data_IF_391922403977
#
_entry.id   IF_391922403977
#
_cell.length_a   1.000
_cell.length_b   1.000
_cell.length_c   1.000
_cell.angle_alpha   90.00
_cell.angle_beta   90.00
_cell.angle_gamma   90.00
#
_symmetry.space_group_name_H-M   'P 1'
#
loop_
_entity.id
_entity.type
_entity.pdbx_description
1 polymer ?
#
# COMPACT_ATOMS: atom_id res chain seq x y z
N UNK A 1 -24.37 -31.82 -1.48
CA UNK A 1 -22.84 -31.64 -1.09
C UNK A 1 -22.39 -30.28 -0.89
N UNK A 2 -22.57 -29.67 0.23
CA UNK A 2 -22.62 -28.20 0.25
C UNK A 2 -20.77 -27.77 0.51
N UNK A 3 -20.55 -27.12 -0.55
CA UNK A 3 -18.99 -27.21 -0.25
C UNK A 3 -19.10 -25.48 0.26
N UNK A 4 -18.49 -25.48 1.50
CA UNK A 4 -17.84 -24.44 1.88
C UNK A 4 -16.46 -23.96 1.90
N UNK A 5 -17.26 -22.90 1.37
CA UNK A 5 -16.04 -21.82 0.95
C UNK A 5 -15.23 -21.64 2.15
N UNK A 6 -14.07 -22.19 2.51
CA UNK A 6 -13.33 -21.87 3.29
C UNK A 6 -12.99 -20.18 3.39
N UNK A 7 -13.35 -19.36 4.28
CA UNK A 7 -13.01 -18.15 4.24
C UNK A 7 -11.34 -18.23 4.63
N UNK A 8 -10.35 -17.64 3.88
CA UNK A 8 -9.24 -17.52 3.48
C UNK A 8 -9.24 -17.00 4.85
N UNK A 9 -8.81 -17.47 6.03
CA UNK A 9 -8.37 -16.80 7.32
C UNK A 9 -7.44 -16.50 7.30
N UNK A 10 -6.88 -15.02 7.01
CA UNK A 10 -5.63 -14.84 7.14
C UNK A 10 -5.01 -14.96 8.49
N UNK A 11 -4.24 -16.05 9.16
CA UNK A 11 -3.26 -16.32 9.82
C UNK A 11 -2.31 -14.29 10.69
N UNK A 12 -3.07 -14.17 11.38
CA UNK A 12 -2.62 -12.49 12.19
C UNK A 12 -1.62 -13.48 13.19
N UNK A 13 -0.26 -12.86 12.50
CA UNK A 13 0.78 -13.28 13.13
C UNK A 13 1.35 -11.58 14.26
N UNK A 14 1.09 -11.90 15.80
CA UNK A 14 1.32 -10.84 16.58
C UNK A 14 3.20 -9.90 16.17
N UNK A 15 3.26 -8.72 15.81
CA UNK A 15 4.56 -7.94 16.18
C UNK A 15 5.03 -7.39 17.56
N UNK A 16 5.75 -7.74 17.95
CA UNK A 16 6.24 -6.68 19.26
C UNK A 16 7.45 -5.90 18.81
N UNK A 17 7.35 -4.55 18.55
CA UNK A 17 8.20 -3.86 18.35
C UNK A 17 8.15 -2.54 19.91
N UNK A 18 9.70 -2.46 19.79
CA UNK A 18 10.01 -1.12 20.88
C UNK A 18 10.37 -0.40 19.95
N UNK A 19 10.00 1.16 20.53
CA UNK A 19 10.34 2.43 19.70
C UNK A 19 10.22 3.65 21.10
N UNK A 20 11.48 4.56 20.79
CA UNK A 20 11.39 5.81 21.67
C UNK A 20 9.93 6.66 21.68
N UNK A 21 9.80 7.04 22.40
CA UNK A 21 8.64 8.42 22.90
C UNK A 21 8.97 9.34 21.77
N UNK A 22 9.82 9.86 21.24
CA UNK A 22 9.36 10.88 20.43
C UNK A 22 9.65 10.17 18.88
N UNK A 23 9.41 9.37 18.81
CA UNK A 23 9.31 7.90 17.64
C UNK A 23 7.71 7.76 17.82
N UNK A 24 7.19 7.27 18.45
CA UNK A 24 5.91 7.31 19.30
C UNK A 24 4.66 8.42 18.98
N UNK A 25 5.22 9.88 19.35
CA UNK A 25 5.20 10.60 19.13
C UNK A 25 4.98 11.36 17.96
N UNK A 26 5.81 11.50 16.72
CA UNK A 26 6.10 11.52 15.67
C UNK A 26 4.83 10.42 15.12
N UNK A 27 4.94 9.26 15.38
CA UNK A 27 3.94 8.19 14.84
C UNK A 27 2.22 8.72 14.81
N UNK A 28 2.21 9.28 16.23
CA UNK A 28 0.82 9.28 16.05
C UNK A 28 0.08 10.74 16.19
N UNK A 29 1.32 11.79 15.50
CA UNK A 29 0.79 12.83 14.86
C UNK A 29 0.51 12.35 13.45
N UNK A 30 1.58 12.10 12.74
CA UNK A 30 1.79 11.69 11.30
C UNK A 30 0.33 10.78 11.13
N UNK A 31 -0.40 9.82 11.97
CA UNK A 31 -1.16 8.89 11.83
C UNK A 31 -2.77 9.59 11.66
N UNK A 32 -2.66 10.85 12.41
CA UNK A 32 -3.55 11.84 12.71
C UNK A 32 -3.99 12.69 11.69
N UNK A 33 -2.85 12.96 10.78
CA UNK A 33 -2.95 13.66 9.55
C UNK A 33 -3.31 13.19 8.42
N UNK A 34 -3.14 11.74 8.59
CA UNK A 34 -3.63 10.56 7.63
C UNK A 34 -5.11 10.27 7.57
N UNK A 35 -5.39 10.45 8.91
CA UNK A 35 -6.77 9.83 9.47
C UNK A 35 -6.77 8.64 9.84
N UNK A 36 -6.04 8.04 10.34
CA UNK A 36 -5.57 6.75 10.99
C UNK A 36 -6.20 7.30 12.62
N UNK A 37 -7.35 6.51 13.02
CA UNK A 37 -7.37 6.72 14.94
C UNK A 37 -6.09 6.56 15.96
N UNK A 38 -5.34 5.23 15.31
CA UNK A 38 -4.19 4.76 16.02
C UNK A 38 -3.38 4.64 14.91
N UNK A 39 -1.65 4.48 15.35
CA UNK A 39 -0.92 4.35 15.04
C UNK A 39 -0.47 2.90 14.48
N UNK A 40 -0.86 2.13 14.76
CA UNK A 40 -1.07 0.82 14.18
C UNK A 40 -1.27 0.64 12.77
N UNK A 41 -2.08 1.51 12.30
CA UNK A 41 -3.30 1.52 11.07
C UNK A 41 -1.94 1.92 10.09
N UNK A 42 -1.05 3.17 10.68
CA UNK A 42 -0.26 3.75 9.41
C UNK A 42 1.10 3.20 9.36
N UNK A 43 1.48 2.44 10.69
CA UNK A 43 2.97 1.03 10.59
C UNK A 43 2.08 0.06 9.68
N UNK A 44 1.25 -0.24 9.53
CA UNK A 44 0.58 -1.68 8.53
C UNK A 44 0.58 -1.07 7.26
N UNK A 45 0.36 0.21 6.96
CA UNK A 45 0.30 0.89 5.41
C UNK A 45 1.59 0.93 4.97
N UNK A 46 2.58 1.62 5.99
CA UNK A 46 3.54 1.81 5.90
C UNK A 46 4.67 0.36 5.33
N UNK A 47 4.57 -0.51 6.15
CA UNK A 47 4.94 -1.98 5.73
C UNK A 47 4.23 -2.59 4.29
N UNK A 48 3.54 -2.00 4.22
CA UNK A 48 2.75 -2.56 3.23
C UNK A 48 3.30 -1.82 1.78
N UNK A 49 3.57 -0.78 1.78
CA UNK A 49 4.10 0.23 1.06
C UNK A 49 5.76 -0.17 0.68
N UNK A 50 5.67 -0.56 1.76
CA UNK A 50 7.58 -0.50 1.88
C UNK A 50 7.50 -2.11 1.01
N UNK A 51 6.84 -3.26 1.56
CA UNK A 51 6.84 -4.60 0.97
C UNK A 51 6.80 -4.70 -0.79
N UNK A 52 5.53 -3.46 -1.34
CA UNK A 52 5.04 -3.08 -2.81
C UNK A 52 6.17 -2.50 -3.42
N UNK A 53 6.87 -1.62 -2.96
CA UNK A 53 8.01 -0.73 -3.52
C UNK A 53 9.12 -2.14 -3.58
N UNK A 54 9.51 -2.78 -3.06
CA UNK A 54 10.41 -3.61 -2.90
C UNK A 54 10.39 -4.67 -3.80
N UNK A 55 8.46 -4.79 -4.30
CA UNK A 55 8.79 -5.89 -5.17
C UNK A 55 8.54 -7.22 -4.50
N UNK A 56 8.30 -7.38 -3.62
CA UNK A 56 8.40 -8.65 -2.54
C UNK A 56 7.34 -10.00 -2.50
N UNK A 57 6.15 -9.64 -4.00
CA UNK A 57 5.59 -10.39 -4.29
C UNK A 57 4.19 -9.91 -3.25
N UNK A 58 4.27 -8.99 -2.59
CA UNK A 58 3.07 -8.07 -2.00
C UNK A 58 2.57 -6.96 -2.82
N UNK A 59 1.28 -7.18 -3.05
CA UNK A 59 1.17 -5.99 -4.06
C UNK A 59 -0.65 -5.47 -3.43
N UNK A 60 -0.27 -4.07 -3.33
CA UNK A 60 -1.58 -3.63 -2.56
C UNK A 60 -2.73 -4.18 -3.51
N UNK A 61 -2.92 -4.12 -4.83
CA UNK A 61 -3.82 -4.76 -5.23
C UNK A 61 -4.73 -6.05 -5.55
N UNK A 62 -3.63 -6.64 -4.88
CA UNK A 62 -4.28 -7.75 -4.77
C UNK A 62 -4.83 -8.43 -2.88
N UNK A 63 -4.89 -6.74 -2.52
CA UNK A 63 -5.34 -6.85 -0.87
C UNK A 63 -7.23 -6.71 -0.75
N UNK A 64 -8.01 -8.22 -1.20
CA UNK A 64 -9.57 -7.93 -1.10
C UNK A 64 -10.06 -7.14 0.00
N UNK A 65 -9.45 -7.05 0.85
CA UNK A 65 -9.65 -6.55 2.10
C UNK A 65 -9.88 -5.10 2.23
N UNK A 66 -8.42 -4.53 1.89
CA UNK A 66 -8.31 -3.10 1.54
C UNK A 66 -9.65 -2.62 0.37
N UNK A 67 -9.64 -3.19 -0.61
CA UNK A 67 -10.25 -2.87 -1.62
C UNK A 67 -11.89 -2.96 -1.11
N UNK A 68 -12.42 -4.04 -0.50
CA UNK A 68 -13.86 -3.99 0.57
C UNK A 68 -13.85 -3.23 1.49
N UNK A 69 -12.75 -2.40 1.86
CA UNK A 69 -12.97 -1.44 3.03
C UNK A 69 -13.20 -0.43 2.41
N UNK A 70 -12.56 -0.25 1.57
CA UNK A 70 -13.08 1.11 0.44
C UNK A 70 -13.95 1.27 -0.26
N UNK A 71 -14.75 0.26 -0.97
CA UNK A 71 -16.30 0.33 -1.04
C UNK A 71 -16.99 0.62 -0.18
N UNK A 72 -16.95 -0.09 1.24
CA UNK A 72 -17.74 0.04 2.45
C UNK A 72 -18.12 1.30 2.40
N UNK A 73 -17.21 1.82 2.25
CA UNK A 73 -16.82 3.59 3.14
C UNK A 73 -17.54 4.54 1.78
N UNK A 74 -17.97 3.94 0.77
CA UNK A 74 -19.11 4.57 -0.91
C UNK A 74 -17.87 4.94 -1.45
N UNK A 75 -16.23 4.47 -1.93
CA UNK A 75 -15.64 4.68 -2.81
C UNK A 75 -16.10 3.98 -3.74
N UNK A 76 -16.15 4.46 -5.34
CA UNK A 76 -16.47 3.75 -6.60
C UNK A 76 -15.65 3.04 -7.05
N UNK A 77 -15.92 1.86 -7.48
CA UNK A 77 -14.72 0.77 -7.67
C UNK A 77 -14.43 1.69 -8.90
N UNK A 78 -14.90 2.35 -9.72
CA UNK A 78 -13.94 2.79 -10.92
C UNK A 78 -12.72 3.76 -10.37
N UNK A 79 -12.57 4.53 -9.23
CA UNK A 79 -11.70 4.81 -8.90
C UNK A 79 -10.87 3.99 -7.64
N UNK A 80 -11.35 3.31 -7.42
CA UNK A 80 -10.20 2.13 -6.88
C UNK A 80 -9.22 1.83 -7.80
N UNK A 81 -9.75 0.85 -9.15
CA UNK A 81 -9.46 0.75 -9.71
C UNK A 81 -8.11 1.23 -10.69
N UNK A 82 -8.97 2.61 -11.07
CA UNK A 82 -8.00 3.36 -11.59
C UNK A 82 -6.76 3.78 -10.81
N UNK A 83 -6.97 4.26 -9.79
CA UNK A 83 -5.70 4.46 -8.79
C UNK A 83 -4.64 3.31 -8.62
N UNK A 84 -5.44 2.13 -8.83
CA UNK A 84 -4.60 0.76 -8.75
C UNK A 84 -3.91 0.33 -10.38
N UNK A 85 -4.06 1.03 -11.37
CA UNK A 85 -3.76 0.79 -12.61
C UNK A 85 -3.02 1.94 -12.78
N UNK A 86 -3.19 3.57 -12.61
CA UNK A 86 -2.25 4.45 -12.17
C UNK A 86 -0.79 4.00 -11.70
N UNK A 87 -1.14 3.03 -10.14
CA UNK A 87 0.37 2.65 -9.47
C UNK A 87 0.78 1.52 -10.18
N UNK A 88 0.01 0.89 -10.89
CA UNK A 88 0.85 -0.37 -11.50
C UNK A 88 1.58 -0.25 -12.75
N UNK A 89 1.23 0.50 -12.99
CA UNK A 89 1.54 1.77 -14.38
C UNK A 89 2.84 2.94 -14.33
N UNK A 90 3.00 3.54 -12.47
CA UNK A 90 3.92 4.01 -13.02
C UNK A 90 5.04 3.82 -12.71
N UNK A 91 5.99 2.50 -12.68
CA UNK A 91 7.09 1.97 -13.28
C UNK A 91 7.90 2.41 -13.98
N UNK A 92 7.08 2.69 -15.53
CA UNK A 92 7.13 2.67 -16.53
C UNK A 92 7.15 4.09 -17.22
N UNK A 93 6.72 5.23 -16.75
CA UNK A 93 6.65 6.33 -17.28
C UNK A 93 7.54 7.33 -16.66
N UNK A 94 8.70 7.24 -15.64
CA UNK A 94 9.79 7.66 -15.05
C UNK A 94 10.73 6.76 -16.01
N UNK A 95 10.70 5.84 -15.94
CA UNK A 95 11.76 5.05 -17.07
C UNK A 95 11.85 5.91 -18.28
N UNK A 96 10.84 5.75 -19.16
CA UNK A 96 10.86 6.43 -20.68
C UNK A 96 11.06 8.07 -20.68
N UNK A 97 10.93 8.73 -19.27
CA UNK A 97 11.52 10.22 -19.28
C UNK A 97 12.96 10.55 -18.97
N UNK A 98 13.74 9.17 -18.97
CA UNK A 98 15.17 9.52 -18.68
C UNK A 98 16.16 8.96 -20.02
N UNK A 99 15.54 8.09 -20.82
CA UNK A 99 16.12 7.75 -21.96
C UNK A 99 16.15 8.19 -23.47
N UNK A 100 15.13 9.47 -22.99
CA UNK A 100 15.33 10.57 -24.36
C UNK A 100 16.34 11.25 -23.65
N UNK A 101 16.72 12.21 -22.79
CA UNK A 101 17.97 13.01 -22.47
C UNK A 101 18.89 12.70 -22.56
N UNK A 102 19.58 11.25 -22.59
CA UNK A 102 21.00 10.78 -22.53
C UNK A 102 21.44 10.59 -24.95
N UNK A 103 20.72 11.13 -25.95
CA UNK A 103 20.68 10.70 -26.92
C UNK A 103 21.22 12.19 -27.67
N UNK A 104 21.52 12.70 -26.79
CA UNK A 104 22.12 14.17 -27.63
C UNK A 104 23.49 14.51 -26.86
N UNK A 105 24.65 13.81 -26.08
CA UNK A 105 25.64 14.33 -26.10
C UNK A 105 26.79 13.66 -26.35
N UNK A 106 26.86 13.18 -27.37
CA UNK A 106 28.43 12.11 -28.11
C UNK A 106 29.48 13.73 -28.17
N UNK A 107 30.94 13.02 -27.71
CA UNK A 107 31.70 13.91 -28.70
C UNK A 107 32.40 12.26 -29.82
#
# INVERSE_FOLDING_TARGET
MITKIKKNQQVMVPIHIKITEEMRDLLAQVAKNHGFPRIQGLIRLYIRRGLDAENVGYSLAKDSRFIEKLKRQGVPDEVIFEAIDETANEPEAKAKAKAKANDTAKP
#
